data_IF_549266894249
#
_entry.id   IF_549266894249
#
_cell.length_a   1.000
_cell.length_b   1.000
_cell.length_c   1.000
_cell.angle_alpha   90.00
_cell.angle_beta   90.00
_cell.angle_gamma   90.00
#
_symmetry.space_group_name_H-M   'P 1'
#
loop_
_entity.id
_entity.type
_entity.pdbx_description
1 polymer ?
#
# COMPACT_ATOMS: atom_id res chain seq x y z
N UNK A 1 -36.88 8.60 -21.03
CA UNK A 1 -36.95 10.06 -20.56
C UNK A 1 -37.54 10.14 -19.11
N UNK A 2 -36.87 9.91 -18.28
CA UNK A 2 -37.42 10.95 -16.94
C UNK A 2 -36.36 11.33 -16.11
N UNK A 3 -36.76 12.88 -15.91
CA UNK A 3 -35.78 13.78 -15.58
C UNK A 3 -35.54 13.93 -13.92
N UNK A 4 -34.50 13.40 -13.53
CA UNK A 4 -34.21 13.56 -12.13
C UNK A 4 -33.55 15.23 -12.25
N UNK A 5 -34.15 16.21 -11.29
CA UNK A 5 -33.76 17.60 -11.20
C UNK A 5 -32.98 17.53 -9.72
N UNK A 6 -31.52 17.98 -9.91
CA UNK A 6 -30.85 18.05 -8.66
C UNK A 6 -31.31 19.74 -7.81
N UNK A 7 -31.39 19.39 -6.19
CA UNK A 7 -31.59 20.22 -5.55
C UNK A 7 -30.36 20.50 -4.92
N UNK A 8 -29.61 21.78 -4.98
CA UNK A 8 -28.13 22.09 -4.50
C UNK A 8 -28.00 23.29 -3.57
N UNK A 9 -28.25 23.25 -2.34
CA UNK A 9 -28.28 24.31 -1.25
C UNK A 9 -26.93 24.74 -0.91
N UNK A 10 -26.60 25.92 -1.36
CA UNK A 10 -25.80 26.45 -1.26
C UNK A 10 -25.80 27.42 0.36
N UNK A 11 -25.01 27.29 1.23
CA UNK A 11 -24.95 27.74 2.70
C UNK A 11 -23.89 28.82 2.12
N UNK A 12 -24.29 30.39 1.99
CA UNK A 12 -22.90 31.40 2.09
C UNK A 12 -23.10 31.77 3.87
N UNK A 13 -21.68 32.06 4.10
CA UNK A 13 -21.51 32.46 5.41
C UNK A 13 -20.50 34.05 5.24
N UNK A 14 -21.58 34.66 5.70
CA UNK A 14 -21.22 36.22 5.55
C UNK A 14 -20.85 36.66 6.82
N UNK A 15 -19.85 37.30 6.18
CA UNK A 15 -18.36 37.90 7.34
C UNK A 15 -18.75 39.31 7.60
N UNK A 16 -19.05 40.05 8.90
CA UNK A 16 -18.90 41.10 9.09
C UNK A 16 -18.18 40.99 10.29
N UNK A 17 -17.31 41.31 11.31
CA UNK A 17 -16.34 43.31 10.90
C UNK A 17 -17.24 43.81 11.97
N UNK A 18 -15.99 44.20 12.99
CA UNK A 18 -16.01 45.49 13.70
C UNK A 18 -16.11 45.72 15.09
N UNK A 19 -14.82 45.91 15.54
CA UNK A 19 -15.42 47.10 16.60
C UNK A 19 -15.49 46.34 17.95
N UNK A 20 -13.81 47.52 18.42
CA UNK A 20 -13.50 47.26 20.47
C UNK A 20 -13.99 48.17 21.01
N UNK A 21 -14.27 48.42 22.04
CA UNK A 21 -14.38 49.84 23.44
C UNK A 21 -14.42 49.04 24.85
N UNK A 22 -13.22 49.83 25.66
CA UNK A 22 -13.17 49.46 26.67
C UNK A 22 -14.40 50.47 27.97
N UNK A 23 -14.83 49.93 29.01
CA UNK A 23 -14.31 50.55 30.52
C UNK A 23 -16.61 49.69 31.22
N UNK A 24 -15.69 49.60 32.22
CA UNK A 24 -16.39 49.88 33.88
C UNK A 24 -17.80 49.57 33.92
N UNK A 25 -18.17 48.86 34.88
CA UNK A 25 -19.04 49.02 35.72
C UNK A 25 -20.26 47.54 36.17
N UNK A 26 -20.09 46.67 37.23
CA UNK A 26 -20.68 46.77 38.34
C UNK A 26 -21.91 46.10 37.72
N UNK A 27 -22.19 44.52 37.88
CA UNK A 27 -23.30 44.24 38.71
C UNK A 27 -24.42 43.92 37.76
N UNK A 28 -24.78 42.27 37.64
CA UNK A 28 -25.77 41.68 38.07
C UNK A 28 -26.55 40.13 37.38
N UNK A 29 -26.00 38.90 38.23
CA UNK A 29 -26.71 38.14 37.85
C UNK A 29 -27.63 37.57 37.50
N UNK A 30 -28.18 37.91 36.53
CA UNK A 30 -29.59 37.30 36.75
C UNK A 30 -29.53 36.07 35.93
N UNK A 31 -30.12 34.98 35.83
CA UNK A 31 -30.17 33.42 35.90
C UNK A 31 -30.89 33.55 34.49
N UNK A 32 -30.74 32.91 33.63
CA UNK A 32 -31.01 32.47 31.91
C UNK A 32 -31.42 31.12 32.11
N UNK A 33 -32.60 30.72 32.06
CA UNK A 33 -33.42 29.19 31.85
C UNK A 33 -33.20 28.85 30.07
N UNK A 34 -32.29 27.80 30.09
CA UNK A 34 -32.24 27.24 29.05
C UNK A 34 -33.66 26.35 28.74
N UNK A 35 -33.40 26.37 27.35
CA UNK A 35 -34.70 25.99 26.35
C UNK A 35 -34.81 24.90 26.67
N UNK A 36 -35.60 24.00 26.73
CA UNK A 36 -35.94 22.65 26.23
C UNK A 36 -35.33 22.43 24.81
N UNK A 37 -34.80 20.76 25.14
CA UNK A 37 -34.58 20.26 24.16
C UNK A 37 -35.90 19.09 23.70
N UNK A 38 -36.21 19.32 22.61
CA UNK A 38 -37.33 18.59 22.05
C UNK A 38 -36.76 17.25 21.35
N UNK A 39 -36.86 16.37 22.05
CA UNK A 39 -36.76 14.67 21.58
C UNK A 39 -37.43 13.99 20.04
N UNK A 40 -37.31 14.23 19.04
CA UNK A 40 -38.34 13.25 18.25
C UNK A 40 -37.99 12.27 18.19
N UNK A 41 -39.18 11.46 18.02
CA UNK A 41 -39.81 10.36 18.82
C UNK A 41 -39.75 9.56 17.57
N UNK A 42 -38.61 8.39 17.51
CA UNK A 42 -38.34 7.27 16.04
C UNK A 42 -39.84 6.28 15.91
N UNK A 43 -40.09 6.20 14.68
CA UNK A 43 -40.92 5.32 14.24
C UNK A 43 -40.30 4.45 14.07
N UNK A 44 -40.39 3.05 14.45
CA UNK A 44 -39.90 1.70 14.42
C UNK A 44 -40.66 1.41 12.86
N UNK A 45 -39.75 0.68 12.10
CA UNK A 45 -40.37 0.58 10.63
C UNK A 45 -40.59 -1.35 10.79
N UNK A 46 -41.94 -1.81 10.33
CA UNK A 46 -42.45 -3.13 10.50
C UNK A 46 -41.60 -3.86 9.70
N UNK A 47 -41.19 -5.10 10.24
CA UNK A 47 -40.07 -6.22 9.76
C UNK A 47 -41.34 -6.92 9.11
N UNK A 48 -40.80 -7.00 7.33
CA UNK A 48 -41.37 -7.91 6.50
C UNK A 48 -40.84 -8.97 6.87
N UNK A 49 -40.99 -10.42 7.26
CA UNK A 49 -40.90 -11.40 7.00
C UNK A 49 -40.42 -12.43 5.37
N UNK A 50 -39.37 -12.35 4.75
CA UNK A 50 -39.57 -13.04 3.74
C UNK A 50 -39.67 -14.41 3.85
N UNK A 51 -40.69 -15.19 2.83
CA UNK A 51 -41.27 -16.54 2.67
C UNK A 51 -39.53 -17.16 2.26
N UNK A 52 -39.20 -17.98 2.65
CA UNK A 52 -38.07 -19.31 2.22
C UNK A 52 -38.51 -19.94 0.85
N UNK A 53 -38.45 -19.86 -0.15
CA UNK A 53 -38.38 -21.35 -1.14
C UNK A 53 -37.48 -22.00 -0.70
N UNK A 54 -38.03 -23.22 -0.90
CA UNK A 54 -36.85 -24.58 -0.69
C UNK A 54 -36.88 -25.08 -2.36
N UNK A 55 -35.63 -25.29 -2.49
CA UNK A 55 -35.07 -26.01 -3.63
C UNK A 55 -34.88 -27.05 -3.65
N UNK A 56 -36.13 -27.92 -4.53
CA UNK A 56 -35.84 -29.48 -3.84
C UNK A 56 -34.55 -30.38 -4.36
N UNK A 57 -33.91 -31.30 -3.56
CA UNK A 57 -32.67 -32.14 -3.75
C UNK A 57 -32.62 -32.77 -5.01
N UNK A 58 -31.65 -32.86 -5.89
CA UNK A 58 -30.98 -33.48 -6.68
C UNK A 58 -29.98 -34.49 -6.03
N UNK A 59 -30.04 -35.72 -6.20
CA UNK A 59 -29.31 -37.03 -5.41
C UNK A 59 -28.50 -37.26 -6.70
N UNK A 60 -26.89 -37.18 -6.40
CA UNK A 60 -25.53 -37.73 -7.21
C UNK A 60 -25.85 -39.02 -7.57
N UNK A 61 -25.67 -39.58 -9.13
CA UNK A 61 -25.11 -40.74 -9.13
C UNK A 61 -23.89 -41.09 -9.31
N UNK A 62 -23.49 -42.41 -8.61
CA UNK A 62 -22.42 -42.84 -8.28
C UNK A 62 -21.55 -43.00 -9.59
N UNK A 63 -20.04 -42.69 -10.14
CA UNK A 63 -19.35 -43.43 -10.46
C UNK A 63 -17.72 -43.20 -10.22
N UNK A 64 -17.10 -44.05 -9.92
CA UNK A 64 -15.80 -44.26 -9.96
C UNK A 64 -15.16 -44.95 -10.98
N UNK A 65 -13.90 -44.38 -11.27
CA UNK A 65 -12.69 -45.62 -11.58
C UNK A 65 -11.66 -44.80 -10.70
N UNK A 66 -10.40 -46.19 -9.99
CA UNK A 66 -9.38 -45.81 -9.51
C UNK A 66 -8.57 -45.89 -11.16
N UNK A 67 -7.35 -44.67 -10.77
CA UNK A 67 -6.20 -45.06 -11.43
C UNK A 67 -5.39 -44.95 -10.53
N UNK A 68 -4.80 -46.16 -9.62
CA UNK A 68 -3.13 -46.09 -8.56
C UNK A 68 -2.40 -45.02 -9.82
N UNK A 69 -1.55 -44.32 -9.35
CA UNK A 69 -0.15 -43.82 -9.59
C UNK A 69 0.79 -44.39 -8.81
N UNK A 70 1.76 -45.08 -9.95
CA UNK A 70 2.86 -46.12 -9.09
C UNK A 70 4.12 -45.38 -8.65
N UNK A 71 4.53 -45.26 -7.81
CA UNK A 71 5.66 -44.26 -7.30
C UNK A 71 6.95 -45.16 -7.35
N UNK A 72 8.08 -45.09 -8.00
CA UNK A 72 9.38 -45.20 -8.36
C UNK A 72 9.84 -44.74 -7.44
N UNK A 73 11.46 -45.81 -7.06
CA UNK A 73 11.69 -45.47 -5.08
C UNK A 73 12.73 -44.39 -5.49
N UNK A 74 13.42 -43.87 -4.73
CA UNK A 74 14.27 -42.63 -4.20
C UNK A 74 15.75 -43.53 -4.30
N UNK A 75 16.61 -42.68 -4.59
CA UNK A 75 17.82 -43.07 -4.63
C UNK A 75 18.65 -42.36 -3.79
N UNK A 76 19.53 -42.44 -2.66
CA UNK A 76 20.12 -41.40 -1.82
C UNK A 76 20.97 -40.49 -2.26
N UNK A 77 21.31 -39.37 -2.37
CA UNK A 77 22.33 -38.71 -2.81
C UNK A 77 23.16 -38.68 -1.23
N UNK A 78 24.35 -39.08 -1.58
CA UNK A 78 25.41 -38.67 -0.63
C UNK A 78 26.08 -37.56 -0.25
N UNK A 79 26.62 -36.37 0.53
CA UNK A 79 27.25 -34.85 0.20
C UNK A 79 28.64 -35.62 -0.09
N UNK A 80 29.19 -34.81 -0.69
CA UNK A 80 30.92 -34.61 -1.09
C UNK A 80 31.40 -33.59 -0.16
N UNK A 81 33.00 -33.76 0.03
CA UNK A 81 33.26 -33.44 1.19
C UNK A 81 33.39 -32.04 0.52
N UNK A 82 34.29 -30.36 1.83
CA UNK A 82 34.43 -29.34 1.73
C UNK A 82 36.12 -29.72 1.94
N UNK A 83 37.06 -29.27 0.86
CA UNK A 83 38.29 -28.74 1.36
C UNK A 83 38.82 -27.59 2.15
N UNK A 84 39.87 -27.34 2.72
CA UNK A 84 39.61 -26.28 3.64
C UNK A 84 40.98 -25.36 2.85
N UNK A 85 40.57 -23.96 3.22
CA UNK A 85 41.76 -22.97 2.53
C UNK A 85 42.25 -22.49 3.61
N UNK A 86 43.69 -22.48 3.56
CA UNK A 86 44.67 -21.85 4.83
C UNK A 86 44.92 -20.89 5.25
N UNK A 87 44.84 -20.12 6.36
CA UNK A 87 45.27 -18.97 6.61
C UNK A 87 46.91 -18.89 6.24
N UNK A 88 47.77 -17.57 6.45
CA UNK A 88 48.69 -17.02 7.01
C UNK A 88 48.96 -15.67 6.38
N UNK A 89 49.64 -14.97 7.26
CA UNK A 89 49.22 -13.79 8.00
C UNK A 89 50.86 -12.32 7.79
N UNK A 90 50.56 -11.52 8.05
CA UNK A 90 51.46 -10.47 8.34
C UNK A 90 52.44 -9.84 7.05
N UNK A 91 52.62 -8.60 6.96
CA UNK A 91 53.23 -7.23 7.62
C UNK A 91 52.87 -5.73 7.40
N UNK A 92 52.95 -4.78 8.27
CA UNK A 92 52.69 -3.57 8.23
C UNK A 92 53.82 -2.91 7.20
N UNK A 93 53.44 -1.44 7.12
CA UNK A 93 54.55 -0.10 7.24
C UNK A 93 53.87 0.87 6.56
N UNK A 94 53.86 2.50 7.27
CA UNK A 94 53.74 3.45 7.30
C UNK A 94 53.46 4.09 6.28
N UNK A 95 52.18 5.40 6.86
CA UNK A 95 52.58 6.68 6.72
C UNK A 95 53.47 7.57 5.59
N UNK A 96 52.73 8.74 5.11
CA UNK A 96 52.14 9.61 5.92
C UNK A 96 51.69 10.60 5.17
N UNK A 97 50.91 11.54 6.08
CA UNK A 97 50.15 12.63 5.74
C UNK A 97 50.80 13.72 4.83
N UNK A 98 50.23 14.05 3.46
CA UNK A 98 50.33 15.32 3.39
C UNK A 98 49.22 16.44 2.82
N UNK A 99 49.20 17.99 3.72
CA UNK A 99 47.89 18.47 3.27
C UNK A 99 47.85 19.09 2.18
N UNK A 100 46.77 19.56 1.98
CA UNK A 100 46.88 21.10 0.52
C UNK A 100 47.04 21.50 -0.72
N UNK A 101 45.74 21.68 -1.32
CA UNK A 101 45.88 22.64 -2.34
C UNK A 101 44.06 22.68 -2.64
N UNK A 102 43.29 24.04 -2.72
CA UNK A 102 41.92 23.70 -3.22
C UNK A 102 42.11 24.87 -4.30
N UNK A 103 41.35 23.94 -5.53
CA UNK A 103 41.33 24.46 -6.83
C UNK A 103 40.33 23.45 -7.73
N UNK A 104 39.17 24.34 -8.25
CA UNK A 104 38.35 24.68 -9.43
C UNK A 104 37.44 23.16 -9.14
N UNK A 105 36.10 23.97 -8.89
CA UNK A 105 34.71 23.34 -9.06
C UNK A 105 34.33 23.62 -10.44
N UNK A 106 35.29 22.55 -11.02
CA UNK A 106 34.65 21.73 -12.84
C UNK A 106 33.06 21.84 -12.60
N UNK A 107 32.46 22.45 -13.30
CA UNK A 107 30.62 22.25 -12.99
C UNK A 107 30.65 21.40 -13.87
N UNK A 108 29.91 20.41 -14.16
CA UNK A 108 29.93 19.34 -14.42
C UNK A 108 28.99 19.77 -15.97
N UNK A 109 29.48 19.41 -17.09
CA UNK A 109 29.25 20.27 -18.58
C UNK A 109 27.48 19.31 -18.50
N UNK A 110 26.77 20.21 -18.00
CA UNK A 110 25.55 20.08 -18.33
C UNK A 110 25.20 18.92 -19.99
N UNK A 111 25.31 17.79 -19.94
CA UNK A 111 25.21 17.10 -21.19
C UNK A 111 23.86 17.29 -21.59
N UNK A 112 23.55 18.04 -22.40
CA UNK A 112 22.01 18.43 -23.17
C UNK A 112 21.34 16.51 -23.55
N UNK A 113 21.25 16.00 -22.99
CA UNK A 113 20.44 14.74 -23.61
C UNK A 113 19.38 15.33 -24.60
N UNK A 114 19.23 15.54 -25.52
CA UNK A 114 18.34 15.35 -26.52
C UNK A 114 17.61 13.93 -26.44
N UNK A 115 16.70 13.58 -25.43
CA UNK A 115 16.12 12.91 -25.13
C UNK A 115 14.82 12.23 -26.14
N UNK A 116 14.79 11.19 -27.33
CA UNK A 116 14.02 10.35 -27.40
C UNK A 116 13.48 9.13 -26.32
N UNK A 117 11.96 8.80 -26.91
CA UNK A 117 11.50 7.74 -26.36
C UNK A 117 11.44 6.50 -26.83
N UNK A 118 11.76 5.83 -26.07
CA UNK A 118 11.71 3.85 -26.87
C UNK A 118 11.06 2.54 -25.87
N UNK A 119 10.64 1.71 -26.48
CA UNK A 119 9.66 0.62 -26.13
C UNK A 119 10.91 -0.52 -26.75
N UNK A 120 12.03 -0.50 -26.60
CA UNK A 120 13.12 -1.00 -26.35
C UNK A 120 14.38 -0.77 -25.10
N UNK A 121 13.94 -1.88 -24.36
CA UNK A 121 14.90 -1.60 -23.07
C UNK A 121 16.08 -1.80 -23.06
N UNK A 122 17.02 -2.14 -24.19
CA UNK A 122 18.57 -2.18 -24.52
C UNK A 122 18.64 -1.24 -25.44
N UNK A 123 17.82 -0.50 -26.46
CA UNK A 123 18.08 1.14 -26.87
C UNK A 123 17.97 1.92 -25.75
N UNK A 124 17.27 1.71 -24.45
CA UNK A 124 17.43 2.85 -23.70
C UNK A 124 18.48 2.98 -23.06
N UNK A 125 19.16 1.92 -23.11
CA UNK A 125 21.21 1.54 -22.37
C UNK A 125 22.41 1.94 -23.11
N UNK A 126 21.79 2.48 -24.21
CA UNK A 126 23.62 2.50 -25.46
C UNK A 126 24.67 3.52 -24.61
N UNK A 127 25.21 3.11 -24.62
CA UNK A 127 26.87 3.86 -23.68
C UNK A 127 27.05 4.89 -24.94
N UNK A 128 26.70 6.08 -24.96
CA UNK A 128 26.64 6.96 -25.92
C UNK A 128 25.99 8.36 -26.11
N UNK A 129 25.93 9.10 -24.99
CA UNK A 129 25.28 10.53 -24.91
C UNK A 129 23.49 10.62 -25.50
N UNK A 130 23.27 9.55 -25.96
CA UNK A 130 21.45 9.37 -26.36
C UNK A 130 21.50 8.49 -25.55
N UNK A 131 20.35 9.34 -24.32
CA UNK A 131 19.55 8.52 -23.59
C UNK A 131 18.14 8.84 -23.83
N UNK A 132 18.12 7.44 -24.82
CA UNK A 132 16.54 6.99 -24.79
C UNK A 132 15.40 6.94 -23.54
N UNK A 133 14.72 7.64 -23.31
CA UNK A 133 13.40 7.41 -22.56
C UNK A 133 12.45 5.76 -22.40
N UNK A 134 13.21 5.03 -21.95
CA UNK A 134 12.36 3.92 -21.81
C UNK A 134 10.79 4.29 -21.35
N UNK A 135 9.71 3.50 -21.85
CA UNK A 135 8.15 3.36 -22.08
C UNK A 135 7.95 2.59 -22.05
N UNK A 136 6.46 1.84 -21.40
CA UNK A 136 5.67 0.71 -22.18
C UNK A 136 5.14 0.86 -23.42
N UNK A 137 4.61 2.44 -23.60
CA UNK A 137 3.90 3.01 -24.62
C UNK A 137 4.27 4.31 -25.11
N UNK A 138 4.57 4.80 -26.33
CA UNK A 138 5.46 5.69 -27.11
C UNK A 138 4.76 6.95 -26.28
N UNK A 139 4.54 8.15 -25.88
CA UNK A 139 4.17 8.82 -24.99
C UNK A 139 3.28 10.00 -26.69
N UNK A 140 1.81 9.87 -25.97
CA UNK A 140 1.24 11.18 -27.30
C UNK A 140 1.07 12.44 -26.82
N UNK A 141 1.20 12.61 -25.40
CA UNK A 141 0.97 13.60 -24.38
C UNK A 141 2.60 13.38 -23.45
N UNK A 142 3.21 14.96 -23.73
CA UNK A 142 4.53 15.08 -23.34
C UNK A 142 4.31 16.22 -22.04
N UNK A 143 4.18 15.70 -20.78
CA UNK A 143 4.30 16.84 -19.55
C UNK A 143 5.62 17.29 -19.43
N UNK A 144 5.72 18.98 -19.24
CA UNK A 144 6.98 19.58 -19.46
C UNK A 144 7.53 20.10 -18.26
N UNK A 145 8.92 19.11 -17.84
CA UNK A 145 9.54 18.73 -16.85
C UNK A 145 8.91 19.90 -15.98
N UNK A 146 8.78 19.45 -14.32
CA UNK A 146 8.94 20.72 -13.12
C UNK A 146 7.93 21.44 -13.87
N UNK A 147 6.29 21.00 -14.46
CA UNK A 147 5.11 21.37 -14.34
C UNK A 147 4.35 21.62 -13.09
N UNK A 148 3.97 22.71 -12.83
CA UNK A 148 2.86 22.96 -11.64
C UNK A 148 1.54 22.72 -11.80
N UNK A 149 0.94 21.67 -11.90
CA UNK A 149 -0.38 22.02 -11.84
C UNK A 149 -1.43 22.74 -10.88
N UNK A 150 -1.87 24.00 -11.41
CA UNK A 150 -2.61 25.26 -10.35
C UNK A 150 -4.01 24.83 -10.30
N UNK A 151 -4.26 24.05 -10.87
CA UNK A 151 -5.88 24.09 -11.55
C UNK A 151 -6.59 22.83 -11.98
N UNK A 152 -7.58 22.46 -12.00
CA UNK A 152 -8.30 21.09 -11.68
C UNK A 152 -8.43 20.56 -13.28
N UNK A 153 -7.52 19.51 -13.56
CA UNK A 153 -6.93 19.16 -14.31
C UNK A 153 -7.30 17.42 -14.68
N UNK A 154 -7.54 17.54 -16.01
CA UNK A 154 -8.40 15.56 -16.64
C UNK A 154 -6.84 15.42 -17.86
N UNK A 155 -6.70 14.17 -17.28
CA UNK A 155 -6.11 13.30 -18.44
C UNK A 155 -7.16 12.06 -18.62
N UNK A 156 -7.24 12.29 -20.10
CA UNK A 156 -8.34 11.53 -20.71
C UNK A 156 -7.82 10.53 -21.52
N UNK A 157 -7.89 9.38 -22.19
CA UNK A 157 -7.53 8.47 -22.67
C UNK A 157 -7.69 9.12 -24.35
N UNK A 158 -8.27 9.86 -24.56
CA UNK A 158 -7.94 10.45 -26.08
C UNK A 158 -6.73 11.16 -26.44
N UNK A 159 -5.87 11.95 -25.26
CA UNK A 159 -4.74 11.96 -25.19
C UNK A 159 -3.32 11.44 -24.62
N UNK A 160 -4.02 10.18 -24.57
CA UNK A 160 -3.16 9.31 -23.91
C UNK A 160 -1.97 8.53 -24.99
N UNK A 161 -0.71 7.89 -24.38
CA UNK A 161 -0.45 7.94 -23.56
C UNK A 161 0.57 9.11 -22.83
N UNK A 162 0.83 9.58 -21.40
CA UNK A 162 0.82 10.86 -20.72
C UNK A 162 2.53 10.28 -20.28
N UNK A 163 3.56 11.03 -21.00
CA UNK A 163 4.53 11.12 -20.03
C UNK A 163 4.78 12.31 -19.33
N UNK A 164 4.85 11.57 -17.75
CA UNK A 164 5.21 12.69 -16.58
C UNK A 164 6.95 12.58 -16.31
N UNK A 165 7.10 13.69 -16.35
CA UNK A 165 8.27 13.68 -15.78
C UNK A 165 8.38 14.07 -14.34
N UNK A 166 9.82 13.44 -13.44
CA UNK A 166 10.43 13.78 -12.49
C UNK A 166 9.87 15.44 -12.47
N UNK A 167 9.49 16.13 -10.72
CA UNK A 167 9.28 17.04 -10.52
C UNK A 167 8.22 17.84 -10.95
N UNK A 168 7.35 16.83 -11.65
CA UNK A 168 5.77 17.65 -11.39
C UNK A 168 5.18 18.01 -10.26
N UNK A 169 4.38 18.81 -10.29
CA UNK A 169 3.40 18.99 -8.83
C UNK A 169 2.56 19.22 -9.25
N UNK A 170 1.28 19.14 -7.91
CA UNK A 170 0.16 19.35 -8.06
C UNK A 170 -0.22 20.34 -6.25
N UNK A 171 -0.69 21.38 -7.18
CA UNK A 171 -0.60 22.67 -6.00
C UNK A 171 -1.52 22.37 -5.20
N UNK A 172 -1.43 22.37 -3.73
CA UNK A 172 -3.05 22.60 -2.59
C UNK A 172 -3.92 23.26 -3.53
N UNK A 173 -5.42 22.57 -3.50
CA UNK A 173 -6.46 22.89 -4.02
C UNK A 173 -6.87 22.67 -5.43
N UNK A 174 -5.75 22.04 -5.95
CA UNK A 174 -5.64 21.28 -7.22
C UNK A 174 -6.52 19.81 -7.84
N UNK A 175 -6.98 19.52 -8.39
CA UNK A 175 -7.42 18.12 -8.66
C UNK A 175 -6.61 17.64 -9.78
N UNK A 176 -5.73 16.63 -9.91
CA UNK A 176 -5.59 15.97 -11.00
C UNK A 176 -6.43 14.39 -11.32
N UNK A 177 -7.18 15.02 -12.47
CA UNK A 177 -8.02 13.38 -12.46
C UNK A 177 -8.07 12.88 -13.67
N UNK A 178 -7.51 11.60 -13.53
CA UNK A 178 -6.78 10.39 -14.56
C UNK A 178 -8.39 9.54 -14.63
N UNK A 179 -9.14 9.50 -16.23
CA UNK A 179 -10.05 9.09 -16.03
C UNK A 179 -10.01 7.69 -16.96
N UNK A 180 -10.67 6.71 -16.87
CA UNK A 180 -10.50 5.58 -17.36
C UNK A 180 -10.19 5.48 -18.64
N UNK A 181 -9.17 4.05 -19.09
CA UNK A 181 -8.33 4.20 -20.37
C UNK A 181 -7.23 5.10 -20.99
N UNK A 182 -6.88 6.03 -19.67
CA UNK A 182 -6.09 6.69 -19.49
C UNK A 182 -4.67 6.52 -19.27
N UNK A 183 -3.43 6.20 -20.07
CA UNK A 183 -2.29 5.48 -20.16
C UNK A 183 -1.42 6.34 -19.50
N UNK A 184 -0.51 6.77 -18.12
CA UNK A 184 -0.10 7.20 -17.87
C UNK A 184 1.83 6.41 -17.41
N UNK A 185 2.97 7.37 -18.02
CA UNK A 185 3.83 6.90 -18.09
C UNK A 185 4.74 8.01 -17.27
N UNK A 186 5.41 7.69 -16.04
CA UNK A 186 6.07 8.12 -14.77
C UNK A 186 7.69 7.64 -15.21
N UNK A 187 8.28 9.15 -15.11
CA UNK A 187 10.13 9.00 -15.22
C UNK A 187 11.11 7.74 -14.66
N UNK A 188 11.30 6.90 -15.70
CA UNK A 188 11.48 5.75 -14.74
C UNK A 188 13.44 5.84 -15.38
N UNK A 189 14.07 5.43 -14.64
CA UNK A 189 15.62 5.59 -14.47
C UNK A 189 16.21 3.96 -15.10
N UNK A 190 16.70 4.43 -15.88
CA UNK A 190 15.98 2.77 -17.24
C UNK A 190 17.62 2.51 -17.21
N UNK A 191 18.88 2.63 -16.87
CA UNK A 191 20.09 1.76 -17.00
C UNK A 191 21.29 1.40 -15.80
N UNK A 192 21.50 -0.06 -16.10
CA UNK A 192 22.07 -0.85 -15.15
C UNK A 192 23.40 -0.73 -14.79
N UNK A 193 24.20 -0.23 -15.53
CA UNK A 193 25.53 0.20 -14.96
C UNK A 193 25.60 1.23 -14.12
N UNK A 194 23.89 2.27 -13.23
CA UNK A 194 23.93 2.34 -12.09
C UNK A 194 23.11 1.32 -11.61
N UNK A 195 23.84 0.33 -10.26
CA UNK A 195 23.21 -0.62 -9.58
C UNK A 195 21.87 0.22 -8.66
N UNK A 196 21.20 1.09 -9.73
CA UNK A 196 20.24 2.43 -8.35
C UNK A 196 19.25 1.82 -8.72
N UNK A 197 17.67 1.48 -7.88
CA UNK A 197 17.08 1.46 -7.93
C UNK A 197 15.86 1.87 -9.19
N UNK A 198 15.16 1.06 -9.85
CA UNK A 198 13.78 1.12 -10.66
C UNK A 198 13.12 1.86 -10.32
N UNK A 199 13.49 2.82 -9.35
CA UNK A 199 12.41 4.08 -8.63
C UNK A 199 12.13 4.94 -9.87
N UNK A 200 10.80 4.85 -10.20
CA UNK A 200 10.10 6.07 -10.43
C UNK A 200 9.81 7.31 -9.75
N UNK A 201 10.33 8.16 -10.17
CA UNK A 201 10.41 9.44 -9.54
C UNK A 201 8.85 10.27 -9.23
N UNK A 202 8.76 10.24 -7.85
CA UNK A 202 7.17 9.95 -7.95
C UNK A 202 6.90 11.85 -7.88
N UNK A 203 5.55 12.01 -8.53
CA UNK A 203 4.98 13.67 -8.28
C UNK A 203 4.68 14.01 -6.95
N UNK A 204 4.78 15.17 -6.89
CA UNK A 204 4.96 15.96 -5.32
C UNK A 204 3.61 16.46 -5.40
N UNK A 205 2.47 15.95 -4.73
CA UNK A 205 0.90 16.49 -4.85
C UNK A 205 0.51 16.88 -2.87
N UNK A 206 0.14 17.92 -3.28
CA UNK A 206 -0.44 18.76 -2.10
C UNK A 206 -2.06 19.05 -2.67
N UNK A 207 -2.54 18.76 -3.35
CA UNK A 207 -3.81 18.73 -3.54
C UNK A 207 -4.27 17.17 -3.83
N UNK A 208 -5.22 16.99 -4.62
CA UNK A 208 -6.11 15.98 -4.59
C UNK A 208 -5.63 15.51 -6.08
N UNK A 209 -5.02 13.81 -6.20
CA UNK A 209 -4.97 12.59 -7.28
C UNK A 209 -6.31 12.25 -7.34
N UNK A 210 -6.83 11.60 -8.05
CA UNK A 210 -8.16 10.77 -8.54
C UNK A 210 -7.71 10.13 -9.85
N UNK A 211 -7.68 8.64 -9.64
CA UNK A 211 -7.42 7.87 -10.76
C UNK A 211 -9.40 7.22 -10.94
N UNK A 212 -10.10 7.10 -11.88
CA UNK A 212 -11.29 6.94 -11.99
C UNK A 212 -11.57 6.21 -12.94
N UNK A 213 -10.79 4.69 -12.87
CA UNK A 213 -11.37 3.97 -13.83
C UNK A 213 -12.61 3.32 -14.07
N UNK A 214 -12.83 2.27 -14.71
CA UNK A 214 -14.21 1.56 -14.33
C UNK A 214 -14.02 -0.23 -15.02
N UNK A 215 -14.54 -1.24 -14.39
CA UNK A 215 -14.39 -2.41 -14.36
C UNK A 215 -14.13 -2.88 -15.66
N UNK A 216 -14.94 -2.30 -16.72
CA UNK A 216 -14.19 -2.63 -18.30
C UNK A 216 -13.24 -1.84 -19.04
N UNK A 217 -12.82 -0.56 -18.09
CA UNK A 217 -11.31 -0.06 -18.75
C UNK A 217 -10.94 0.85 -17.58
N UNK A 218 -9.65 -0.28 -17.34
CA UNK A 218 -8.76 0.53 -16.49
C UNK A 218 -7.99 1.65 -16.77
N UNK A 219 -7.41 2.84 -16.01
CA UNK A 219 -6.72 3.38 -15.88
C UNK A 219 -5.08 2.42 -15.71
N UNK A 220 -4.33 2.88 -16.92
CA UNK A 220 -2.73 2.33 -16.82
C UNK A 220 -2.23 3.42 -15.88
N UNK A 221 -1.36 3.16 -14.93
CA UNK A 221 -0.61 3.70 -14.50
C UNK A 221 0.86 3.04 -14.35
N UNK A 222 2.07 3.65 -15.50
CA UNK A 222 3.25 2.49 -15.36
C UNK A 222 4.23 3.47 -14.65
N UNK A 223 5.05 2.67 -13.36
CA UNK A 223 5.90 3.44 -13.04
C UNK A 223 5.49 4.87 -12.87
N UNK A 224 4.22 5.43 -12.19
CA UNK A 224 3.43 6.74 -11.60
C UNK A 224 3.25 6.74 -10.38
N UNK A 225 4.64 7.33 -9.91
CA UNK A 225 4.74 7.31 -8.61
C UNK A 225 3.79 8.64 -7.98
N UNK A 226 3.04 8.73 -6.70
CA UNK A 226 2.75 10.00 -5.89
C UNK A 226 3.27 10.06 -5.02
N UNK A 227 4.04 11.01 -4.51
CA UNK A 227 4.33 11.36 -3.02
C UNK A 227 3.44 12.47 -2.62
N UNK A 228 2.89 12.61 -1.77
CA UNK A 228 2.04 13.45 -0.60
C UNK A 228 2.58 14.11 0.05
N UNK A 229 2.30 15.49 -0.06
CA UNK A 229 2.37 16.24 1.14
C UNK A 229 1.58 16.66 2.25
N UNK A 230 1.54 16.79 3.23
CA UNK A 230 0.79 16.81 4.64
C UNK A 230 -0.79 17.26 4.15
N UNK A 231 -0.88 17.86 3.02
CA UNK A 231 -2.56 18.28 2.59
C UNK A 231 -2.76 17.16 1.72
N UNK A 232 -2.08 16.32 1.27
CA UNK A 232 -2.23 15.44 -0.52
C UNK A 232 -2.99 14.61 -0.31
N UNK A 233 -3.90 14.19 -1.15
CA UNK A 233 -4.39 12.99 -0.90
C UNK A 233 -4.41 11.71 -2.54
N UNK A 234 -4.60 11.04 -2.27
CA UNK A 234 -4.68 9.87 -3.60
C UNK A 234 -5.92 9.00 -3.55
N UNK A 235 -6.65 9.09 -4.35
CA UNK A 235 -7.83 7.63 -4.43
C UNK A 235 -7.58 7.75 -5.90
N UNK A 236 -7.47 6.25 -6.09
CA UNK A 236 -7.21 5.09 -7.04
C UNK A 236 -8.22 3.50 -7.48
N UNK A 237 -9.16 3.94 -8.04
CA UNK A 237 -10.45 3.03 -8.56
C UNK A 237 -10.51 2.42 -10.00
N UNK A 238 -10.20 1.09 -10.39
CA UNK A 238 -10.17 0.50 -11.29
C UNK A 238 -8.87 0.97 -12.01
N UNK A 239 -7.92 0.42 -11.25
CA UNK A 239 -6.27 0.80 -12.18
C UNK A 239 -5.57 -0.23 -12.32
N UNK A 240 -4.56 -0.27 -13.39
CA UNK A 240 -3.67 -1.15 -13.24
C UNK A 240 -2.38 -0.33 -13.18
N UNK A 241 -2.00 -0.75 -11.76
CA UNK A 241 -0.13 -0.48 -11.38
C UNK A 241 0.93 -1.57 -11.87
N UNK A 242 1.92 -1.13 -12.98
CA UNK A 242 2.70 -1.51 -13.30
C UNK A 242 4.23 -1.17 -12.71
N UNK A 243 5.10 -1.62 -11.90
CA UNK A 243 6.03 -0.93 -11.20
C UNK A 243 6.04 0.60 -10.78
N UNK A 244 4.60 0.79 -10.11
CA UNK A 244 4.38 2.24 -9.56
C UNK A 244 4.43 1.96 -8.46
N UNK A 245 5.35 3.16 -7.43
CA UNK A 245 5.79 3.66 -6.35
C UNK A 245 3.86 3.80 -6.10
N UNK A 246 3.49 3.09 -5.23
CA UNK A 246 2.35 3.40 -4.09
C UNK A 246 2.35 4.63 -3.20
N UNK A 247 1.24 5.63 -3.55
CA UNK A 247 1.60 6.83 -2.66
C UNK A 247 2.12 6.63 -1.53
N UNK A 248 2.63 7.44 -1.04
CA UNK A 248 3.36 7.72 0.20
C UNK A 248 3.15 9.05 0.92
N UNK A 249 3.04 8.85 2.29
CA UNK A 249 2.77 10.36 3.13
C UNK A 249 2.23 9.36 4.64
N UNK A 250 2.93 9.55 5.77
CA UNK A 250 2.26 9.46 7.37
C UNK A 250 0.87 9.87 7.23
N UNK A 251 0.30 10.93 6.83
CA UNK A 251 -0.89 11.74 6.99
C UNK A 251 -1.83 11.42 6.20
N UNK A 252 -1.80 11.14 5.12
CA UNK A 252 -2.64 10.92 4.06
C UNK A 252 -3.23 9.29 3.48
N UNK A 253 -4.72 9.69 3.99
CA UNK A 253 -5.69 8.59 3.36
C UNK A 253 -5.03 8.44 1.98
N UNK A 254 -4.91 6.95 1.58
CA UNK A 254 -4.95 5.97 0.87
C UNK A 254 -6.19 4.98 0.22
N UNK A 255 -7.19 5.54 -0.74
CA UNK A 255 -8.17 4.97 -1.17
C UNK A 255 -7.59 4.36 -2.22
N UNK A 256 -7.88 2.72 -2.18
CA UNK A 256 -7.20 2.11 -3.25
C UNK A 256 -7.96 0.96 -3.70
N UNK A 257 -8.70 0.65 -4.54
CA UNK A 257 -10.12 -0.02 -4.79
C UNK A 257 -9.89 -0.30 -5.68
N UNK A 258 -10.57 -2.24 -5.93
CA UNK A 258 -11.03 -2.32 -7.76
C UNK A 258 -9.37 -2.55 -8.81
N UNK A 259 -8.30 -2.20 -8.06
CA UNK A 259 -7.26 -2.05 -8.64
C UNK A 259 -6.25 -3.18 -8.69
N UNK A 260 -5.49 -3.60 -9.96
CA UNK A 260 -4.62 -4.08 -9.88
C UNK A 260 -3.34 -4.00 -9.78
N UNK A 261 -2.14 -4.15 -8.86
CA UNK A 261 -1.45 -3.57 -8.34
C UNK A 261 -0.11 -4.76 -8.41
N UNK A 262 1.12 -4.83 -9.45
CA UNK A 262 1.83 -5.69 -9.68
C UNK A 262 2.95 -4.90 -9.90
N UNK A 263 4.26 -5.35 -8.74
CA UNK A 263 5.46 -4.81 -8.96
C UNK A 263 5.60 -3.66 -8.10
N UNK A 264 4.75 -3.03 -7.80
CA UNK A 264 4.56 -2.13 -6.73
C UNK A 264 5.60 -1.52 -5.93
N UNK A 265 6.30 -0.36 -5.74
CA UNK A 265 7.19 -0.14 -5.01
C UNK A 265 8.45 -0.99 -4.35
N UNK A 266 8.65 -2.28 -5.26
CA UNK A 266 9.74 -2.80 -5.08
C UNK A 266 11.35 -2.82 -6.20
N UNK A 267 12.17 -2.83 -5.44
CA UNK A 267 13.55 -2.75 -6.19
C UNK A 267 14.03 -4.43 -6.48
N UNK A 268 14.24 -4.20 -8.03
CA UNK A 268 14.75 -5.68 -8.02
C UNK A 268 16.06 -5.80 -7.88
N UNK A 269 16.64 -6.69 -7.52
CA UNK A 269 18.20 -7.15 -7.37
C UNK A 269 18.66 -7.91 -8.35
N UNK A 270 19.35 -8.12 -8.73
CA UNK A 270 19.82 -8.97 -9.31
C UNK A 270 21.27 -9.60 -8.95
N UNK A 271 21.32 -10.69 -8.06
CA UNK A 271 22.46 -11.10 -7.29
C UNK A 271 23.01 -12.87 -8.04
N UNK A 272 23.79 -12.94 -8.74
CA UNK A 272 24.46 -14.07 -9.40
C UNK A 272 23.16 -14.54 -10.31
N UNK A 273 22.38 -13.46 -11.14
CA UNK A 273 21.76 -14.10 -12.41
C UNK A 273 20.45 -14.59 -11.45
N UNK A 274 20.05 -14.22 -10.54
CA UNK A 274 19.18 -14.63 -9.48
C UNK A 274 18.40 -13.56 -9.76
N UNK A 275 16.88 -13.50 -9.58
CA UNK A 275 15.77 -11.82 -9.64
C UNK A 275 15.30 -12.01 -8.23
N UNK A 276 15.93 -10.98 -7.08
CA UNK A 276 15.27 -11.04 -6.17
C UNK A 276 14.68 -9.82 -6.11
N UNK A 277 12.73 -9.46 -5.26
CA UNK A 277 12.31 -8.74 -5.31
C UNK A 277 13.14 -7.85 -3.83
N UNK A 278 12.97 -6.77 -3.76
CA UNK A 278 13.49 -5.75 -2.10
C UNK A 278 12.22 -5.03 -2.14
N UNK A 279 11.69 -5.09 -0.91
CA UNK A 279 10.86 -3.97 -0.52
C UNK A 279 10.69 -3.34 0.93
N UNK A 280 10.69 -2.16 1.46
CA UNK A 280 10.48 -1.64 3.07
C UNK A 280 9.22 -1.91 3.21
N UNK A 281 8.31 -1.98 2.34
CA UNK A 281 7.05 -1.58 2.48
C UNK A 281 6.61 -0.45 2.47
N UNK A 282 4.75 -0.18 2.18
CA UNK A 282 4.56 1.40 2.00
C UNK A 282 3.29 1.43 3.02
N UNK A 283 4.01 2.43 3.63
CA UNK A 283 3.57 3.50 4.37
C UNK A 283 2.23 4.35 4.25
N UNK A 284 0.78 3.54 4.40
CA UNK A 284 -0.35 3.91 4.40
C UNK A 284 -0.60 5.11 5.79
N UNK A 285 -1.24 6.06 5.59
CA UNK A 285 -1.90 6.90 6.54
C UNK A 285 -2.81 6.65 6.75
N UNK A 286 -3.25 7.62 7.90
CA UNK A 286 -4.40 7.04 8.83
C UNK A 286 -5.21 6.81 7.97
N UNK A 287 -6.88 6.34 8.23
CA UNK A 287 -7.89 5.86 7.76
C UNK A 287 -7.90 5.61 6.19
N UNK A 288 -6.57 5.26 6.14
CA UNK A 288 -6.78 4.14 4.09
C UNK A 288 -7.60 2.89 4.00
N UNK A 289 -8.48 3.12 3.12
CA UNK A 289 -8.95 2.01 2.51
C UNK A 289 -8.52 1.30 1.50
N UNK A 290 -8.22 0.21 1.90
CA UNK A 290 -7.47 -1.07 0.31
C UNK A 290 -8.52 -2.23 0.72
N UNK A 291 -9.69 -2.05 -0.72
CA UNK A 291 -9.92 -2.90 -0.67
C UNK A 291 -10.30 -3.65 -2.28
N UNK A 292 -10.92 -5.02 -2.60
CA UNK A 292 -10.85 -5.83 -3.63
C UNK A 292 -9.88 -5.28 -4.63
N UNK A 293 -8.54 -5.48 -4.00
CA UNK A 293 -7.27 -5.47 -4.98
C UNK A 293 -6.34 -6.68 -5.39
N UNK A 294 -5.63 -6.77 -6.38
CA UNK A 294 -4.94 -7.65 -6.37
C UNK A 294 -3.82 -7.36 -6.84
N UNK A 295 -3.00 -7.84 -5.74
CA UNK A 295 -1.80 -7.65 -5.55
C UNK A 295 -0.73 -8.59 -5.96
N UNK A 296 0.07 -8.64 -6.63
CA UNK A 296 1.51 -9.47 -7.16
C UNK A 296 2.37 -8.70 -7.22
N UNK A 297 3.51 -9.65 -6.54
CA UNK A 297 5.17 -9.56 -6.32
C UNK A 297 5.53 -8.16 -5.50
N UNK A 298 4.24 -7.52 -5.23
CA UNK A 298 4.54 -6.08 -4.52
C UNK A 298 5.05 -6.16 -3.33
N UNK A 299 4.76 -4.92 -3.11
CA UNK A 299 5.40 -4.58 -1.11
C UNK A 299 4.35 -4.71 -0.20
N UNK A 300 4.38 -5.09 0.64
CA UNK A 300 3.54 -5.13 2.03
C UNK A 300 3.13 -4.23 2.00
N UNK A 301 1.95 -3.64 2.84
CA UNK A 301 1.61 -2.62 3.23
C UNK A 301 1.93 -2.00 4.88
N UNK A 302 2.32 -1.03 5.34
CA UNK A 302 2.20 -0.89 6.42
C UNK A 302 1.56 0.02 7.29
N UNK A 303 0.56 -0.42 7.61
CA UNK A 303 -0.42 0.31 8.15
C UNK A 303 -0.51 0.58 9.63
N UNK A 304 -1.86 0.76 10.28
CA UNK A 304 -2.34 1.33 11.76
C UNK A 304 -3.69 0.60 11.66
N UNK A 305 -3.82 0.76 12.42
CA UNK A 305 -5.61 -0.01 13.02
C UNK A 305 -6.53 0.69 12.66
N UNK A 306 -6.68 2.21 12.06
CA UNK A 306 -7.44 3.00 11.71
C UNK A 306 -7.58 2.74 10.29
N UNK A 307 -6.51 1.76 9.88
CA UNK A 307 -6.88 1.85 8.11
C UNK A 307 -7.85 0.37 8.02
N UNK A 308 -8.25 0.26 7.17
CA UNK A 308 -9.42 -1.06 6.24
C UNK A 308 -8.47 -1.71 5.11
N UNK A 309 -8.06 -3.23 5.55
CA UNK A 309 -7.52 -3.88 4.13
C UNK A 309 -8.24 -5.39 4.61
N UNK A 310 -9.44 -5.07 3.51
CA UNK A 310 -10.22 -6.20 2.84
C UNK A 310 -10.51 -6.69 1.36
N UNK A 311 -10.88 -7.93 1.31
CA UNK A 311 -10.95 -8.60 0.52
C UNK A 311 -9.95 -8.39 -0.65
N UNK A 312 -9.15 -8.13 -0.04
CA UNK A 312 -7.76 -8.33 -0.89
C UNK A 312 -7.18 -9.42 -1.84
N UNK A 313 -6.67 -9.92 -2.68
CA UNK A 313 -5.72 -11.03 -3.09
C UNK A 313 -4.52 -10.79 -3.58
N UNK A 314 -3.76 -11.35 -2.55
CA UNK A 314 -2.35 -11.34 -2.09
C UNK A 314 -1.11 -12.13 -3.33
N UNK A 315 -0.93 -11.95 -3.94
CA UNK A 315 0.27 -13.32 -4.52
C UNK A 315 1.30 -12.75 -4.38
N UNK A 316 2.29 -13.96 -3.56
CA UNK A 316 4.12 -13.41 -3.50
C UNK A 316 4.17 -12.54 -3.46
N UNK A 317 3.80 -11.59 -2.30
CA UNK A 317 4.13 -10.25 -2.09
C UNK A 317 6.01 -10.62 -1.79
N UNK A 318 6.61 -9.05 -1.85
CA UNK A 318 7.81 -8.91 -1.50
C UNK A 318 7.82 -8.74 -0.16
N UNK A 319 7.13 -8.15 0.32
CA UNK A 319 7.15 -7.55 2.07
C UNK A 319 5.81 -7.71 2.49
N UNK A 320 5.88 -8.31 3.93
CA UNK A 320 4.18 -8.59 4.66
C UNK A 320 3.66 -7.34 4.83
N UNK A 321 2.71 -7.11 4.90
CA UNK A 321 1.60 -6.67 5.57
C UNK A 321 1.90 -6.19 7.02
N UNK A 322 2.52 -5.55 7.60
CA UNK A 322 2.69 -5.18 8.63
C UNK A 322 2.05 -4.19 9.46
N UNK A 323 1.78 -4.66 10.61
CA UNK A 323 0.89 -3.68 11.41
C UNK A 323 2.16 -2.69 12.48
N UNK A 324 1.88 -1.16 12.17
CA UNK A 324 3.06 -0.31 12.61
C UNK A 324 2.54 0.61 13.70
N UNK A 325 1.15 0.77 13.62
CA UNK A 325 0.82 1.15 15.40
C UNK A 325 -0.76 0.67 15.46
N UNK A 326 -1.25 0.09 16.34
CA UNK A 326 -2.53 0.03 17.29
C UNK A 326 -3.41 1.19 18.26
N UNK A 327 -3.94 1.52 17.64
CA UNK A 327 -4.88 2.67 17.93
C UNK A 327 -5.82 2.17 19.72
N UNK A 328 -4.98 2.80 20.50
CA UNK A 328 -5.92 2.25 21.82
C UNK A 328 -7.07 3.20 22.18
N UNK A 329 -7.82 2.46 22.49
CA UNK A 329 -9.56 2.99 22.82
C UNK A 329 -9.67 2.96 24.28
N UNK A 330 -9.46 4.04 25.15
CA UNK A 330 -9.76 3.87 26.50
C UNK A 330 -10.96 4.17 27.04
N UNK A 331 -11.53 3.13 27.96
CA UNK A 331 -13.02 3.01 28.05
C UNK A 331 -12.60 3.55 29.52
N UNK A 332 -13.30 5.17 30.01
CA UNK A 332 -13.25 5.22 31.78
C UNK A 332 -14.01 4.30 32.47
N UNK A 333 -13.31 3.78 33.82
CA UNK A 333 -14.38 3.02 34.73
C UNK A 333 -15.29 4.28 35.25
N UNK A 334 -16.42 4.00 35.18
CA UNK A 334 -17.72 4.48 35.88
C UNK A 334 -17.41 4.75 37.79
N UNK A 335 -16.75 3.85 38.00
CA UNK A 335 -16.64 3.60 39.40
C UNK A 335 -15.59 3.82 40.06
N UNK A 336 -14.48 4.21 39.48
CA UNK A 336 -13.05 4.67 40.47
C UNK A 336 -11.74 5.50 39.58
N UNK A 337 -12.03 5.99 38.42
CA UNK A 337 -10.66 6.99 38.01
C UNK A 337 -9.94 5.73 37.41
N UNK A 338 -9.93 4.88 37.07
CA UNK A 338 -9.52 3.71 36.19
C UNK A 338 -10.16 3.57 34.99
N UNK A 339 -9.49 2.72 34.17
CA UNK A 339 -10.31 2.82 32.54
C UNK A 339 -9.37 1.32 31.99
N UNK A 340 -10.06 0.71 31.34
CA UNK A 340 -9.52 -0.31 30.26
C UNK A 340 -8.82 0.17 29.34
N UNK A 341 -7.94 -0.12 28.35
CA UNK A 341 -7.69 0.17 27.17
C UNK A 341 -8.28 -0.92 26.09
N UNK A 342 -8.54 -0.80 24.98
CA UNK A 342 -9.22 -1.90 24.07
C UNK A 342 -8.43 -1.56 22.66
N UNK A 343 -8.15 -2.58 21.94
CA UNK A 343 -7.23 -1.77 20.53
C UNK A 343 -9.05 -1.22 19.81
N UNK A 344 -8.21 -0.72 18.86
CA UNK A 344 -9.42 -0.50 17.66
C UNK A 344 -9.37 -1.40 16.57
N UNK A 345 -10.39 -2.05 16.55
CA UNK A 345 -10.32 -3.70 15.84
C UNK A 345 -9.96 -3.01 14.13
N UNK A 346 -8.76 -3.49 14.62
CA UNK A 346 -8.45 -3.29 12.87
C UNK A 346 -8.84 -4.52 11.43
N UNK A 347 -9.38 -3.42 10.36
CA UNK A 347 -10.56 -4.62 9.79
C UNK A 347 -9.28 -4.85 8.25
N UNK A 348 -8.55 -5.92 8.87
CA UNK A 348 -7.50 -6.21 8.08
C UNK A 348 -8.35 -7.92 8.32
N UNK A 349 -9.82 -8.39 6.78
CA UNK A 349 -10.54 -8.96 7.09
C UNK A 349 -11.08 -9.58 5.47
N UNK A 350 -11.39 -10.84 4.82
CA UNK A 350 -11.29 -10.97 4.04
C UNK A 350 -10.89 -11.46 2.62
N UNK A 351 -9.45 -11.32 3.31
CA UNK A 351 -8.32 -11.08 2.09
C UNK A 351 -7.79 -12.53 1.93
N UNK A 352 -7.28 -12.61 0.81
CA UNK A 352 -6.18 -14.37 0.29
C UNK A 352 -5.34 -14.15 -0.17
N UNK A 353 -4.39 -14.62 0.80
CA UNK A 353 -2.90 -14.82 1.04
C UNK A 353 -2.27 -16.07 0.02
N UNK A 354 -1.83 -16.12 -1.46
CA UNK A 354 -2.06 -17.22 -2.54
C UNK A 354 -0.08 -17.09 -1.94
N UNK A 355 0.45 -18.60 -1.70
CA UNK A 355 1.80 -18.62 -2.17
C UNK A 355 2.17 -19.67 -3.34
N UNK A 356 2.35 -18.97 -4.51
CA UNK A 356 2.52 -19.71 -5.04
C UNK A 356 3.82 -20.44 -5.76
N UNK A 357 3.83 -21.84 -6.31
CA UNK A 357 4.73 -23.07 -6.36
C UNK A 357 6.17 -22.25 -7.24
N UNK A 358 7.08 -22.55 -7.15
CA UNK A 358 8.24 -21.88 -7.95
C UNK A 358 8.66 -20.09 -7.84
N UNK A 359 7.62 -19.39 -7.02
CA UNK A 359 8.04 -18.32 -7.04
C UNK A 359 9.71 -17.99 -5.87
N UNK A 360 10.91 -16.79 -6.86
CA UNK A 360 11.80 -16.81 -6.89
C UNK A 360 11.83 -15.89 -5.10
N UNK A 361 10.43 -15.08 -4.79
CA UNK A 361 10.43 -14.57 -3.93
C UNK A 361 11.29 -15.26 -2.73
N UNK A 362 11.85 -14.74 -1.96
CA UNK A 362 12.41 -15.58 -0.51
C UNK A 362 11.16 -15.23 0.82
N UNK A 363 10.86 -13.57 0.50
CA UNK A 363 10.29 -13.36 1.57
C UNK A 363 8.55 -13.86 1.30
N UNK A 364 8.22 -15.04 2.40
CA UNK A 364 7.01 -15.73 2.02
C UNK A 364 6.16 -15.33 3.43
N UNK A 365 6.57 -14.22 4.22
CA UNK A 365 5.97 -13.67 5.29
C UNK A 365 4.73 -12.56 4.79
N UNK A 366 3.16 -13.16 5.24
CA UNK A 366 1.90 -12.48 4.96
C UNK A 366 1.79 -11.71 5.77
N UNK A 367 1.96 -11.30 7.19
CA UNK A 367 1.49 -10.59 8.21
C UNK A 367 2.70 -10.87 9.16
N UNK A 368 2.41 -9.36 9.41
CA UNK A 368 3.66 -9.10 10.58
C UNK A 368 3.46 -7.93 11.29
N UNK A 369 3.92 -7.38 12.44
CA UNK A 369 3.82 -6.06 13.50
C UNK A 369 5.19 -5.78 13.76
N UNK A 370 5.23 -4.63 14.31
CA UNK A 370 6.86 -3.51 14.51
C UNK A 370 7.06 -4.03 15.96
N UNK A 371 7.85 -4.26 16.11
CA UNK A 371 8.51 -4.74 17.68
C UNK A 371 7.81 -3.05 19.05
N UNK A 372 7.51 -2.15 18.30
CA UNK A 372 6.86 -1.91 19.69
C UNK A 372 5.21 -1.48 19.79
N UNK A 373 4.13 -2.16 18.87
CA UNK A 373 3.05 -1.97 18.46
C UNK A 373 2.52 -2.62 20.04
N UNK A 374 1.64 -1.94 20.44
CA UNK A 374 0.51 -2.29 22.01
C UNK A 374 1.84 -1.62 22.92
N UNK A 375 2.71 -0.74 23.21
CA UNK A 375 3.71 -0.15 23.77
C UNK A 375 2.97 1.57 23.49
N UNK A 376 2.88 1.57 24.50
CA UNK A 376 2.17 3.43 25.02
C UNK A 376 3.69 4.20 24.28
N UNK A 377 3.41 5.24 23.82
CA UNK A 377 4.45 5.91 23.20
C UNK A 377 5.36 6.64 24.17
N UNK A 378 4.98 7.23 25.35
CA UNK A 378 5.33 7.40 26.37
C UNK A 378 6.64 6.73 27.21
N UNK A 379 6.95 5.34 26.56
CA UNK A 379 7.28 4.26 27.32
C UNK A 379 8.56 3.85 26.53
N UNK A 380 8.76 4.20 25.27
CA UNK A 380 9.89 3.86 24.33
C UNK A 380 11.23 4.06 24.76
N UNK A 381 11.16 4.92 25.75
CA UNK A 381 12.14 5.93 26.15
C UNK A 381 12.54 5.89 27.72
N UNK A 382 11.37 5.31 28.42
CA UNK A 382 12.11 5.41 29.76
C UNK A 382 11.55 3.73 30.32
N UNK A 383 13.10 3.35 31.01
CA UNK A 383 12.89 1.91 31.44
C UNK A 383 12.03 1.41 32.47
N UNK A 384 10.90 0.52 31.79
CA UNK A 384 10.19 0.49 32.84
C UNK A 384 8.87 0.20 31.80
N UNK A 385 8.81 0.63 30.23
CA UNK A 385 7.68 0.51 30.16
C UNK A 385 6.87 -0.88 29.70
N UNK A 386 5.45 -1.07 30.30
CA UNK A 386 4.66 -2.02 29.97
C UNK A 386 4.25 -1.93 28.61
N UNK A 387 4.21 -2.44 27.87
CA UNK A 387 3.77 -2.97 26.21
C UNK A 387 2.03 -4.27 26.88
N UNK A 388 1.10 -3.83 26.67
CA UNK A 388 -0.11 -4.12 27.31
C UNK A 388 -0.06 -4.94 25.45
N UNK A 389 -0.05 -6.64 25.98
CA UNK A 389 0.00 -7.53 25.35
C UNK A 389 -1.40 -7.55 24.38
N UNK A 390 -1.84 -7.39 22.95
CA UNK A 390 -3.26 -7.63 22.78
C UNK A 390 -2.80 -8.60 21.20
N UNK A 391 -4.35 -9.26 21.15
CA UNK A 391 -3.93 -10.16 19.79
C UNK A 391 -4.66 -9.53 18.59
N UNK A 392 -4.09 -9.30 17.92
CA UNK A 392 -4.46 -8.70 16.33
C UNK A 392 -4.90 -9.77 15.30
N UNK A 393 -6.46 -9.70 15.29
CA UNK A 393 -7.02 -10.48 14.59
C UNK A 393 -7.01 -10.09 12.94
N UNK A 394 -6.41 -11.41 12.55
CA UNK A 394 -6.56 -11.84 11.01
C UNK A 394 -6.85 -12.75 10.52
N UNK A 395 -8.21 -13.38 11.48
CA UNK A 395 -8.58 -14.33 10.38
C UNK A 395 -9.68 -14.04 9.69
N UNK A 396 -10.55 -14.94 8.92
CA UNK A 396 -10.62 -15.36 7.72
C UNK A 396 -9.67 -14.56 6.65
N UNK A 397 -8.46 -14.29 6.28
CA UNK A 397 -7.62 -14.41 5.33
C UNK A 397 -7.35 -14.73 4.82
N UNK A 398 -7.05 -16.17 5.20
CA UNK A 398 -6.09 -17.33 4.28
C UNK A 398 -7.10 -18.19 3.72
N UNK A 399 -6.96 -17.93 2.27
CA UNK A 399 -7.59 -19.47 1.54
C UNK A 399 -6.51 -19.96 0.40
N UNK A 400 -6.80 -21.24 0.08
CA UNK A 400 -5.85 -22.44 -0.82
C UNK A 400 -5.13 -23.11 0.49
N UNK A 401 -5.12 -22.82 1.83
CA UNK A 401 -4.55 -23.65 2.29
C UNK A 401 -5.63 -23.67 3.77
N UNK A 402 -6.52 -25.18 4.54
CA UNK A 402 -6.47 -24.88 5.71
C UNK A 402 -5.57 -25.64 6.68
N UNK A 403 -3.99 -25.60 6.82
CA UNK A 403 -2.91 -26.09 7.44
C UNK A 403 -2.56 -24.84 7.98
N UNK A 404 -2.68 -25.09 9.72
CA UNK A 404 -2.32 -23.91 10.43
C UNK A 404 -0.85 -24.09 10.55
N UNK A 405 0.08 -24.96 10.28
CA UNK A 405 1.45 -24.96 10.20
C UNK A 405 1.68 -24.23 9.26
N UNK A 406 1.00 -24.66 7.48
CA UNK A 406 1.44 -23.60 6.90
C UNK A 406 1.59 -22.12 7.00
N UNK A 407 0.74 -21.85 7.36
CA UNK A 407 -0.07 -20.39 7.78
C UNK A 407 0.85 -20.14 8.96
N UNK A 408 1.19 -20.50 10.40
CA UNK A 408 1.58 -19.91 10.95
C UNK A 408 3.24 -19.90 10.41
N UNK A 409 3.78 -20.49 9.58
CA UNK A 409 5.00 -20.10 8.91
C UNK A 409 4.85 -18.78 8.40
N UNK A 410 4.03 -18.30 7.84
CA UNK A 410 3.44 -16.91 7.00
C UNK A 410 3.22 -15.94 7.77
N UNK A 411 3.53 -16.17 9.30
CA UNK A 411 2.76 -15.61 10.02
C UNK A 411 4.36 -15.28 11.24
N UNK A 412 4.37 -13.69 11.35
CA UNK A 412 5.74 -13.63 12.36
C UNK A 412 4.99 -12.64 13.47
N UNK A 413 4.78 -13.09 14.94
CA UNK A 413 4.47 -12.28 16.00
C UNK A 413 4.84 -13.06 17.29
N UNK A 414 4.34 -12.62 17.97
CA UNK A 414 5.04 -13.33 19.52
C UNK A 414 5.35 -14.34 19.69
N UNK A 415 5.03 -15.63 19.17
CA UNK A 415 5.01 -17.02 18.90
C UNK A 415 6.44 -17.41 18.49
N UNK A 416 6.67 -16.66 17.35
CA UNK A 416 7.85 -16.25 15.72
C UNK A 416 9.14 -15.76 16.87
N UNK A 417 8.62 -15.06 17.23
CA UNK A 417 9.75 -13.58 17.57
C UNK A 417 9.39 -13.21 18.99
N UNK A 418 10.20 -13.42 20.08
CA UNK A 418 9.84 -13.16 21.50
C UNK A 418 10.09 -11.44 21.43
N UNK A 419 10.56 -11.13 20.62
CA UNK A 419 10.57 -9.43 20.83
C UNK A 419 9.40 -8.48 20.60
N UNK A 420 8.44 -9.43 19.78
CA UNK A 420 6.93 -8.85 19.53
C UNK A 420 6.43 -8.89 20.60
N UNK A 421 5.18 -7.89 20.78
CA UNK A 421 4.77 -7.73 22.32
C UNK A 421 3.20 -8.58 22.10
N UNK A 422 2.69 -9.25 20.42
CA UNK A 422 1.44 -9.21 20.59
C UNK A 422 1.41 -10.54 19.56
N UNK A 423 0.04 -11.01 19.79
CA UNK A 423 -0.16 -12.58 19.10
C UNK A 423 -1.00 -12.20 17.60
N UNK A 424 -1.53 -12.94 16.89
CA UNK A 424 -1.89 -13.02 15.75
C UNK A 424 -2.98 -13.82 15.68
N UNK A 425 -4.30 -13.88 15.85
CA UNK A 425 -4.79 -14.38 15.40
C UNK A 425 -5.52 -14.79 13.83
N UNK A 426 -4.88 -16.30 13.12
CA UNK A 426 -5.12 -16.26 12.14
C UNK A 426 -6.67 -17.10 11.77
N UNK A 427 -7.18 -17.65 12.95
CA UNK A 427 -8.11 -18.37 12.77
C UNK A 427 -9.19 -18.16 12.29
N UNK A 428 -10.63 -18.58 11.76
CA UNK A 428 -10.59 -19.89 11.03
C UNK A 428 -9.55 -19.33 9.65
N UNK A 429 -9.48 -20.22 8.78
CA UNK A 429 -8.66 -19.90 7.70
C UNK A 429 -10.13 -19.72 6.65
N UNK A 430 -10.12 -19.05 5.79
CA UNK A 430 -11.70 -19.16 4.66
C UNK A 430 -11.45 -20.54 3.91
N UNK A 431 -12.51 -21.79 3.74
CA UNK A 431 -13.09 -22.12 3.04
C UNK A 431 -12.95 -22.06 1.59
N UNK A 432 -13.48 -20.88 1.29
CA UNK A 432 -13.38 -20.50 -0.30
C UNK A 432 -12.92 -18.71 -0.29
N UNK A 433 -12.65 -18.25 -1.23
CA UNK A 433 -11.98 -16.51 -1.24
C UNK A 433 -13.58 -16.29 -0.83
N UNK A 434 -13.84 -15.40 -0.32
CA UNK A 434 -14.75 -14.03 -0.44
C UNK A 434 -15.45 -14.00 -2.07
N UNK A 435 -16.81 -13.50 -1.87
CA UNK A 435 -17.18 -13.33 -3.25
C UNK A 435 -16.75 -12.00 -3.65
N UNK A 436 -16.57 -11.08 -3.30
CA UNK A 436 -15.80 -10.02 -3.27
C UNK A 436 -14.56 -9.49 -3.67
N UNK A 437 -13.60 -10.73 -2.97
CA UNK A 437 -12.37 -11.01 -2.84
C UNK A 437 -11.88 -11.13 -5.02
N UNK A 438 -10.85 -10.05 -5.56
CA UNK A 438 -10.80 -10.55 -6.83
C UNK A 438 -10.03 -12.24 -6.90
N UNK A 439 -10.35 -12.68 -8.28
CA UNK A 439 -10.04 -14.19 -8.75
C UNK A 439 -8.51 -14.00 -9.28
N UNK A 440 -7.67 -15.08 -8.77
CA UNK A 440 -6.62 -15.62 -9.23
C UNK A 440 -6.70 -15.52 -11.16
N UNK A 441 -5.93 -15.01 -11.35
CA UNK A 441 -5.82 -14.50 -13.05
C UNK A 441 -4.49 -14.46 -13.72
N UNK A 442 -3.40 -15.36 -12.28
CA UNK A 442 -1.95 -15.50 -12.73
C UNK A 442 -1.86 -16.61 -13.62
N UNK A 443 -2.62 -17.65 -13.85
CA UNK A 443 -2.49 -19.17 -14.22
C UNK A 443 -1.18 -19.76 -13.65
N UNK A 444 -1.01 -19.38 -12.10
CA UNK A 444 0.12 -20.39 -11.43
C UNK A 444 -0.35 -21.36 -10.57
N UNK A 445 -0.10 -22.64 -9.99
CA UNK A 445 -0.63 -23.25 -8.89
C UNK A 445 -0.50 -22.95 -7.69
N UNK A 446 -1.09 -23.38 -6.68
CA UNK A 446 -0.86 -22.81 -5.31
C UNK A 446 -0.23 -23.77 -4.45
N UNK A 447 0.82 -23.30 -3.76
CA UNK A 447 1.58 -24.16 -2.37
C UNK A 447 0.59 -25.13 -1.91
#
# INVERSE_FOLDING_TARGET
MKTYLALLTAVALAACGGGGGSNDGGAKTTAQSSPASETPSASTPAANTPVADSPAASTPATASPSTTPTIPPNTPNTPAPSTPVTADPVTPASSPSGASAPGGASTPAASNCTSGFTTDVTAACRNGNNHNIYVYEIPKTVIPANTVIREDTTWTAANSPYYVPSGTQIAANATLTIEAGAVIEGDRTSCATCSGDIGASPITNAGVVKVQGSTGLHAKLYGFGVRNTQSGSASIQFADLYETPLPTGSTNKLILLDSRVERASVTEDMTNGVRSLRSYGVNLGQNSDVERNTFINSAGLLFDSTSTIKNNLFIDMASPLTLTSASTIYTPSTTGGSGTYSYAPTAVTLNSFLFKIGNTNANRIAVTMFSGVGCSVAASSASGSTCTPFVFDVSNNFWGTTNNTVIASRIVDKNSNVNLNSEINYTPALEKPDAATPVDDTGLTNQ
#
